data_IF_537254965665
#
_entry.id   IF_537254965665
#
_cell.length_a   1.000
_cell.length_b   1.000
_cell.length_c   1.000
_cell.angle_alpha   90.00
_cell.angle_beta   90.00
_cell.angle_gamma   90.00
#
_symmetry.space_group_name_H-M   'P 1'
#
loop_
_entity.id
_entity.type
_entity.pdbx_description
1 polymer ?
#
# COMPACT_ATOMS: atom_id res chain seq x y z
N UNK A 1 16.23 -14.44 3.59
CA UNK A 1 15.81 -15.38 3.77
C UNK A 1 15.37 -16.09 2.54
N UNK A 2 14.51 -16.02 1.62
CA UNK A 2 14.12 -16.32 0.29
C UNK A 2 14.87 -16.58 -0.07
N UNK A 3 16.24 -15.86 -0.61
CA UNK A 3 17.56 -16.43 -1.30
C UNK A 3 17.86 -17.65 -0.38
N UNK A 4 17.93 -18.09 0.47
CA UNK A 4 18.32 -19.49 1.12
C UNK A 4 17.61 -21.04 0.48
N UNK A 5 16.27 -20.41 0.14
CA UNK A 5 15.29 -21.32 -0.27
C UNK A 5 14.91 -21.62 -1.54
N UNK A 6 15.68 -20.73 -2.31
CA UNK A 6 15.30 -20.40 -3.57
C UNK A 6 16.53 -19.79 -4.71
N UNK A 7 16.90 -19.99 -5.72
CA UNK A 7 17.90 -19.27 -6.40
C UNK A 7 17.94 -17.67 -6.96
N UNK A 8 16.31 -17.58 -6.99
CA UNK A 8 16.38 -16.03 -7.17
C UNK A 8 14.29 -15.86 -6.95
N UNK A 9 14.28 -15.75 -6.05
CA UNK A 9 12.89 -15.67 -5.19
C UNK A 9 12.00 -14.09 -5.86
N UNK A 10 10.88 -14.35 -6.24
CA UNK A 10 9.73 -13.35 -6.55
C UNK A 10 9.17 -13.38 -5.21
N UNK A 11 9.27 -11.80 -5.04
CA UNK A 11 8.29 -10.87 -3.56
C UNK A 11 7.21 -10.38 -4.48
N UNK A 12 6.24 -10.66 -3.69
CA UNK A 12 5.04 -9.60 -3.95
C UNK A 12 4.83 -9.20 -2.18
N UNK A 13 4.99 -7.99 -2.32
CA UNK A 13 4.96 -7.05 -1.21
C UNK A 13 3.64 -6.68 -0.73
N UNK A 14 2.86 -7.06 0.15
CA UNK A 14 1.27 -5.94 0.77
C UNK A 14 1.83 -5.77 1.89
N UNK A 15 0.64 -4.89 1.59
CA UNK A 15 -0.07 -4.18 2.98
C UNK A 15 -0.81 -5.57 3.77
N UNK A 16 -0.97 -5.39 5.24
CA UNK A 16 -1.65 -6.56 6.01
C UNK A 16 -3.14 -5.96 6.01
N UNK A 17 -3.37 -4.90 5.91
CA UNK A 17 -4.59 -3.81 6.45
C UNK A 17 -5.26 -3.23 4.96
N UNK A 18 -4.86 -3.44 4.25
CA UNK A 18 -5.69 -2.75 2.95
C UNK A 18 -6.58 -3.44 2.37
N UNK A 19 -7.87 -3.03 1.76
CA UNK A 19 -8.56 -3.81 0.98
C UNK A 19 -8.49 -3.78 -0.33
N UNK A 20 -9.01 -4.23 -0.98
CA UNK A 20 -8.97 -4.72 -2.70
C UNK A 20 -10.75 -5.47 -2.52
N UNK A 21 -11.09 -5.23 -3.21
CA UNK A 21 -12.72 -5.21 -3.42
C UNK A 21 -12.47 -6.49 -5.23
N UNK A 22 -12.12 -5.82 -6.31
CA UNK A 22 -11.75 -6.23 -7.08
C UNK A 22 -10.67 -6.72 -7.38
N UNK A 23 -10.93 -8.43 -7.14
CA UNK A 23 -9.70 -9.28 -6.72
C UNK A 23 -9.15 -9.74 -8.39
N UNK A 24 -10.06 -9.94 -8.98
CA UNK A 24 -10.02 -10.12 -10.83
C UNK A 24 -8.90 -9.21 -11.16
N UNK A 25 -9.15 -7.96 -11.17
CA UNK A 25 -8.18 -6.85 -11.47
C UNK A 25 -7.06 -7.08 -10.62
N UNK A 26 -6.62 -7.08 -9.68
CA UNK A 26 -5.59 -7.22 -9.08
C UNK A 26 -5.10 -8.19 -9.38
N UNK A 27 -5.15 -9.34 -9.91
CA UNK A 27 -4.88 -10.80 -10.13
C UNK A 27 -3.97 -10.38 -11.71
N UNK A 28 -4.25 -9.75 -12.52
CA UNK A 28 -4.26 -8.89 -13.51
C UNK A 28 -3.06 -8.16 -13.20
N UNK A 29 -2.71 -7.32 -13.03
CA UNK A 29 -2.51 -6.15 -12.39
C UNK A 29 -0.77 -7.54 -11.91
N UNK A 30 -1.02 -7.89 -11.00
CA UNK A 30 0.14 -8.91 -10.49
C UNK A 30 0.81 -10.02 -11.70
N UNK A 31 -0.12 -10.01 -12.66
CA UNK A 31 0.23 -10.77 -13.57
C UNK A 31 1.34 -9.63 -14.40
N UNK A 32 0.85 -8.50 -14.73
CA UNK A 32 1.64 -7.30 -15.28
C UNK A 32 2.89 -7.40 -14.84
N UNK A 33 3.06 -6.80 -13.47
CA UNK A 33 4.10 -6.89 -12.22
C UNK A 33 5.00 -7.73 -12.32
N UNK A 34 4.30 -9.18 -12.12
CA UNK A 34 5.61 -10.31 -12.33
C UNK A 34 6.18 -10.24 -13.87
N UNK A 35 5.67 -9.70 -15.19
CA UNK A 35 6.56 -9.96 -16.19
C UNK A 35 7.43 -9.03 -16.00
N UNK A 36 7.23 -7.12 -15.08
CA UNK A 36 8.03 -6.39 -15.28
C UNK A 36 9.38 -6.87 -13.87
N UNK A 37 8.85 -7.78 -13.33
CA UNK A 37 9.82 -8.16 -11.87
C UNK A 37 11.11 -9.18 -12.74
N UNK A 38 10.40 -10.33 -13.81
CA UNK A 38 11.38 -11.32 -14.13
C UNK A 38 11.94 -10.69 -15.10
N UNK A 39 11.65 -9.45 -15.60
CA UNK A 39 12.51 -8.97 -16.49
C UNK A 39 13.78 -7.63 -15.99
N UNK A 40 13.62 -7.74 -13.97
CA UNK A 40 14.59 -7.06 -13.13
C UNK A 40 14.10 -6.01 -12.73
N UNK A 41 13.11 -5.54 -13.33
CA UNK A 41 12.25 -4.37 -12.42
C UNK A 41 11.62 -4.20 -10.79
N UNK A 42 11.38 -2.71 -10.26
CA UNK A 42 11.12 -2.96 -9.34
C UNK A 42 9.69 -2.60 -9.44
N UNK A 43 8.84 -3.52 -9.86
CA UNK A 43 7.32 -2.96 -9.80
C UNK A 43 6.77 -2.84 -8.52
N UNK A 44 6.16 -1.03 -8.76
CA UNK A 44 5.18 -0.78 -8.03
C UNK A 44 3.66 -0.88 -8.60
N UNK A 45 2.79 -1.13 -7.37
CA UNK A 45 1.08 -1.00 -7.98
C UNK A 45 0.37 0.41 -8.08
N UNK A 46 0.40 1.42 -8.63
CA UNK A 46 -0.39 2.68 -8.97
C UNK A 46 -1.56 2.76 -8.59
N UNK A 47 -1.97 3.49 -7.68
CA UNK A 47 -3.67 3.27 -7.51
C UNK A 47 -4.32 4.31 -8.63
N UNK A 48 -5.38 4.63 -9.32
CA UNK A 48 -5.52 5.26 -10.41
C UNK A 48 -6.40 6.37 -9.31
N UNK A 49 -6.27 7.60 -9.54
CA UNK A 49 -6.58 8.37 -8.77
C UNK A 49 -8.11 9.06 -8.77
N UNK A 50 -9.12 8.64 -7.65
CA UNK A 50 -10.45 9.43 -7.77
C UNK A 50 -10.67 11.17 -7.23
N UNK A 51 -9.50 11.28 -6.38
CA UNK A 51 -9.87 12.46 -5.81
C UNK A 51 -8.25 12.89 -5.65
N UNK A 52 -8.23 14.61 -5.00
CA UNK A 52 -7.04 15.58 -4.79
C UNK A 52 -6.61 15.12 -3.46
N UNK A 53 -6.25 13.74 -2.91
CA UNK A 53 -6.14 13.43 -1.49
C UNK A 53 -4.27 13.99 -1.32
N UNK A 54 -4.56 14.24 0.33
CA UNK A 54 -2.92 14.97 0.33
C UNK A 54 -2.03 13.86 1.96
N UNK A 55 -2.95 12.55 1.74
CA UNK A 55 -2.55 12.09 2.67
C UNK A 55 -1.92 10.48 1.67
N UNK A 56 -1.49 10.61 0.69
CA UNK A 56 -1.48 9.66 -0.54
C UNK A 56 -0.05 10.25 -0.94
N UNK A 57 0.97 9.28 -0.89
CA UNK A 57 2.21 9.43 -2.41
C UNK A 57 1.80 9.55 -3.64
N UNK A 58 2.43 10.28 -4.39
CA UNK A 58 2.00 9.70 -6.09
C UNK A 58 3.03 9.79 -6.48
N UNK A 59 2.96 8.65 -7.56
CA UNK A 59 3.64 8.62 -8.47
C UNK A 59 3.67 8.95 -10.00
N UNK A 60 4.42 9.39 -10.34
CA UNK A 60 4.31 10.36 -12.14
C UNK A 60 4.88 8.91 -12.94
N UNK A 61 3.93 8.52 -13.68
CA UNK A 61 4.18 7.79 -14.80
C UNK A 61 4.72 7.78 -16.51
N UNK A 62 5.50 7.21 -16.98
CA UNK A 62 5.93 8.35 -18.25
C UNK A 62 4.56 7.82 -19.04
N UNK A 63 4.49 8.31 -20.85
CA UNK A 63 3.83 8.01 -21.58
C UNK A 63 3.83 6.57 -21.98
N UNK A 64 4.92 6.25 -22.32
CA UNK A 64 5.12 5.00 -22.71
C UNK A 64 4.89 4.06 -22.33
N UNK A 65 3.51 3.48 -22.25
CA UNK A 65 3.55 1.69 -21.68
C UNK A 65 4.39 0.84 -22.29
N UNK A 66 4.64 -0.34 -21.42
CA UNK A 66 5.47 -1.49 -21.52
C UNK A 66 4.95 -2.56 -21.51
N UNK A 67 3.94 -2.98 -21.97
CA UNK A 67 3.12 -4.42 -21.81
C UNK A 67 2.30 -4.06 -20.09
N UNK A 68 1.69 -2.90 -20.40
CA UNK A 68 0.80 -2.44 -19.29
C UNK A 68 1.32 -2.29 -18.24
N UNK A 69 2.75 -1.99 -17.82
CA UNK A 69 3.47 -1.12 -16.63
C UNK A 69 4.20 0.22 -17.60
N UNK A 70 4.60 0.92 -16.83
CA UNK A 70 5.06 2.43 -16.83
C UNK A 70 6.29 2.31 -16.62
N UNK A 71 7.72 3.68 -16.86
CA UNK A 71 8.24 3.68 -16.44
C UNK A 71 7.96 5.07 -14.87
N UNK A 72 8.61 5.06 -14.16
CA UNK A 72 8.35 6.11 -12.86
C UNK A 72 9.04 6.98 -13.39
N UNK A 73 8.75 8.35 -13.47
CA UNK A 73 9.41 9.94 -13.99
C UNK A 73 9.44 10.25 -12.30
N UNK A 74 9.12 10.32 -11.36
CA UNK A 74 9.23 10.88 -10.10
C UNK A 74 7.92 10.11 -9.59
N UNK A 75 8.76 10.21 -7.71
CA UNK A 75 8.28 9.87 -6.77
C UNK A 75 7.49 11.20 -5.64
N UNK A 76 6.10 11.34 -5.46
CA UNK A 76 5.98 12.35 -4.32
C UNK A 76 5.62 11.94 -3.37
N UNK A 77 5.81 12.14 -1.94
CA UNK A 77 5.18 11.63 -0.88
C UNK A 77 4.05 12.76 -0.64
N UNK A 78 2.71 12.67 -0.27
CA UNK A 78 1.92 13.74 0.37
C UNK A 78 1.97 14.99 0.02
N UNK A 79 1.82 15.16 -1.21
CA UNK A 79 2.26 16.78 -1.66
C UNK A 79 0.99 17.48 -0.76
N UNK A 80 0.91 19.14 -1.28
CA UNK A 80 -0.03 20.00 -0.32
C UNK A 80 -1.16 19.80 -1.54
N UNK A 81 -2.25 20.02 -1.52
CA UNK A 81 -4.00 20.07 -1.76
C UNK A 81 -3.67 21.21 -3.03
N UNK A 82 -3.44 21.62 -3.64
CA UNK A 82 -3.00 22.52 -4.76
C UNK A 82 -2.59 21.46 -5.66
N UNK A 83 -1.06 21.35 -5.25
CA UNK A 83 -0.59 20.15 -5.68
C UNK A 83 -1.23 18.90 -6.19
N UNK A 84 -1.75 18.19 -5.20
CA UNK A 84 -2.26 16.78 -5.44
C UNK A 84 -3.63 17.17 -6.29
N UNK A 85 -4.29 18.25 -6.69
CA UNK A 85 -5.22 18.58 -7.46
C UNK A 85 -4.66 18.98 -8.98
N UNK A 86 -3.66 19.40 -9.56
CA UNK A 86 -2.23 19.74 -10.09
C UNK A 86 -2.27 18.33 -10.84
N UNK A 87 -2.00 17.42 -9.91
CA UNK A 87 -1.83 16.24 -10.32
C UNK A 87 -3.04 15.01 -10.96
N UNK A 88 -4.05 15.42 -10.71
CA UNK A 88 -5.43 14.84 -10.77
C UNK A 88 -5.58 15.23 -12.09
N UNK A 89 -5.34 16.36 -12.35
CA UNK A 89 -6.05 17.39 -13.80
C UNK A 89 -4.70 16.87 -14.69
N UNK A 90 -3.60 16.67 -14.73
CA UNK A 90 -2.42 16.04 -15.75
C UNK A 90 -2.97 15.00 -16.13
N UNK A 91 -3.42 13.65 -15.20
CA UNK A 91 -3.98 12.56 -15.72
C UNK A 91 -2.69 11.42 -15.93
N UNK A 92 -1.48 11.81 -15.32
CA UNK A 92 -0.37 10.94 -15.30
C UNK A 92 -0.15 10.51 -14.06
N UNK A 93 -0.28 10.65 -12.60
CA UNK A 93 0.11 10.74 -11.76
C UNK A 93 -1.06 9.77 -11.15
N UNK A 94 -0.41 8.27 -10.36
CA UNK A 94 -1.11 7.82 -10.00
C UNK A 94 -0.82 7.65 -8.21
N UNK A 95 -1.66 7.20 -7.30
CA UNK A 95 -1.16 6.90 -5.95
C UNK A 95 -0.15 5.71 -5.49
N UNK A 96 0.60 5.77 -4.83
CA UNK A 96 1.35 5.14 -4.14
C UNK A 96 0.76 4.19 -3.31
N UNK A 97 0.38 2.88 -3.84
CA UNK A 97 -0.23 1.64 -2.51
C UNK A 97 0.50 1.36 -1.63
N UNK A 98 1.76 1.13 -1.87
CA UNK A 98 2.70 0.86 -0.94
C UNK A 98 2.86 -1.13 -1.07
N UNK A 99 2.45 -1.35 -2.33
CA UNK A 99 2.55 -2.50 -2.72
C UNK A 99 3.48 -2.95 -3.78
N UNK A 100 4.28 -3.80 -3.76
CA UNK A 100 5.14 -3.93 -4.56
C UNK A 100 5.51 -5.39 -4.87
N UNK A 101 6.72 -5.63 -6.44
CA UNK A 101 6.52 -7.09 -6.95
C UNK A 101 8.12 -7.10 -7.12
N UNK A 102 8.85 -7.60 -7.42
CA UNK A 102 10.63 -7.53 -7.20
C UNK A 102 11.34 -9.11 -7.00
N UNK A 103 12.44 -9.22 -7.76
CA UNK A 103 13.34 -10.33 -7.35
C UNK A 103 13.86 -10.15 -6.18
N UNK A 104 14.10 -11.07 -5.59
CA UNK A 104 15.04 -10.93 -4.07
C UNK A 104 16.18 -10.66 -4.45
N UNK A 105 16.78 -10.57 -5.49
CA UNK A 105 18.32 -10.12 -5.75
C UNK A 105 18.50 -8.80 -6.24
N UNK A 106 17.34 -8.61 -7.43
CA UNK A 106 17.34 -7.11 -7.77
C UNK A 106 16.64 -5.89 -7.01
N UNK A 107 15.98 -6.82 -5.62
CA UNK A 107 15.71 -5.41 -4.55
C UNK A 107 17.28 -5.62 -3.36
N UNK A 108 17.96 -6.70 -3.61
CA UNK A 108 19.28 -6.13 -2.89
C UNK A 108 20.30 -5.48 -3.45
N UNK A 109 20.84 -5.33 -4.54
CA UNK A 109 21.54 -4.70 -5.78
C UNK A 109 21.18 -3.48 -5.61
N UNK A 110 20.15 -2.59 -5.81
CA UNK A 110 19.06 -1.46 -5.18
C UNK A 110 19.52 -1.38 -4.46
N UNK A 111 19.26 -2.18 -3.09
CA UNK A 111 19.14 -1.48 -2.09
C UNK A 111 20.49 -0.75 -1.19
N UNK A 112 21.45 -2.23 -2.18
CA UNK A 112 23.08 -2.02 -1.96
C UNK A 112 23.81 -0.79 -2.73
N UNK A 113 22.87 -0.28 -3.42
CA UNK A 113 23.91 0.82 -4.50
C UNK A 113 22.63 2.10 -3.64
N UNK A 114 21.44 2.24 -3.35
CA UNK A 114 21.07 3.35 -2.96
C UNK A 114 20.86 3.47 -1.35
N UNK A 115 21.20 2.68 -0.46
CA UNK A 115 21.11 2.48 0.73
C UNK A 115 22.21 0.93 1.95
N UNK A 116 23.04 1.04 1.38
CA UNK A 116 23.93 -0.01 1.52
C UNK A 116 24.00 -0.38 3.25
N UNK A 117 23.99 0.82 4.12
CA UNK A 117 23.78 0.53 5.24
C UNK A 117 22.53 0.01 6.28
N UNK A 118 21.28 0.31 5.19
CA UNK A 118 19.52 -1.03 5.70
C UNK A 118 20.67 -2.36 5.06
N UNK A 119 21.39 -2.88 4.30
CA UNK A 119 21.56 -4.20 3.76
C UNK A 119 22.53 -4.44 4.66
N UNK A 120 23.33 -3.80 4.93
CA UNK A 120 24.70 -4.20 6.08
C UNK A 120 24.60 -4.65 7.49
N UNK A 121 23.60 -3.77 7.90
CA UNK A 121 22.95 -4.08 9.09
C UNK A 121 22.32 -5.11 8.86
N UNK A 122 21.26 -5.59 8.24
CA UNK A 122 20.33 -6.35 7.85
C UNK A 122 20.82 -8.16 7.53
N UNK A 123 21.68 -7.75 6.98
CA UNK A 123 22.85 -8.87 6.79
C UNK A 123 23.21 -9.43 8.12
N UNK A 124 23.52 -8.58 9.27
CA UNK A 124 24.30 -8.73 10.35
C UNK A 124 23.47 -9.31 11.34
N UNK A 125 22.17 -8.59 11.18
CA UNK A 125 20.81 -9.49 11.67
C UNK A 125 20.30 -10.72 11.47
N UNK A 126 20.22 -10.70 10.24
CA UNK A 126 20.26 -12.22 9.66
C UNK A 126 20.87 -13.27 9.74
N UNK A 127 22.49 -12.84 9.87
CA UNK A 127 23.86 -13.72 10.00
C UNK A 127 24.04 -13.93 11.83
N UNK A 128 23.36 -13.40 12.49
CA UNK A 128 23.79 -13.18 13.85
C UNK A 128 22.20 -14.16 14.39
N UNK A 129 21.18 -14.38 13.86
CA UNK A 129 19.59 -14.98 13.84
C UNK A 129 19.74 -16.44 14.70
N UNK A 130 18.89 -16.22 15.41
CA UNK A 130 18.97 -17.70 16.43
C UNK A 130 17.39 -18.13 15.73
N UNK A 131 17.14 -19.59 15.87
CA UNK A 131 16.28 -19.74 15.69
C UNK A 131 15.63 -20.59 16.87
N UNK A 132 14.13 -20.29 16.88
CA UNK A 132 13.23 -20.00 18.24
C UNK A 132 11.74 -20.87 17.54
N UNK A 133 12.35 -22.66 18.02
CA UNK A 133 10.99 -22.99 17.06
C UNK A 133 10.45 -22.64 15.83
N UNK A 134 9.17 -22.15 15.27
CA UNK A 134 9.14 -21.90 14.02
C UNK A 134 9.35 -20.48 13.91
N UNK A 135 9.64 -19.55 15.01
CA UNK A 135 10.51 -18.51 14.89
C UNK A 135 12.11 -18.15 14.21
N UNK A 136 12.09 -16.66 13.27
CA UNK A 136 13.81 -16.99 13.14
C UNK A 136 13.84 -15.34 14.19
N UNK A 137 15.14 -15.60 15.24
CA UNK A 137 14.77 -14.25 15.83
C UNK A 137 16.18 -13.47 15.19
N UNK A 138 15.94 -12.15 14.68
CA UNK A 138 17.37 -11.40 13.95
C UNK A 138 17.71 -11.18 15.30
N UNK A 139 19.17 -10.77 14.88
CA UNK A 139 19.77 -10.16 16.50
C UNK A 139 19.40 -8.54 16.41
N UNK A 140 18.68 -8.28 17.41
CA UNK A 140 18.05 -6.97 18.06
C UNK A 140 19.31 -5.78 17.90
N UNK A 141 20.57 -6.01 18.36
CA UNK A 141 21.60 -5.02 18.17
C UNK A 141 21.60 -4.53 16.46
N UNK A 142 21.96 -5.70 16.03
CA UNK A 142 22.54 -5.37 14.64
C UNK A 142 21.23 -4.94 13.56
N UNK A 143 20.08 -5.20 14.11
CA UNK A 143 18.85 -4.93 13.53
C UNK A 143 18.55 -2.80 14.26
N UNK A 144 19.00 -3.18 15.04
CA UNK A 144 18.37 -1.46 15.75
C UNK A 144 20.10 -0.49 15.10
N UNK A 145 20.84 -0.98 14.13
CA UNK A 145 21.64 -0.01 13.69
C UNK A 145 20.79 0.48 12.42
N UNK A 146 20.28 -0.46 11.92
CA UNK A 146 19.41 0.53 10.88
C UNK A 146 18.97 1.26 10.43
N UNK A 147 19.15 1.87 9.64
CA UNK A 147 18.57 3.71 9.16
C UNK A 147 17.06 3.11 9.33
N UNK A 148 16.29 4.44 10.23
CA UNK A 148 14.74 4.21 9.64
C UNK A 148 14.11 4.98 8.91
N UNK A 149 13.96 4.27 8.26
CA UNK A 149 13.98 4.74 6.59
C UNK A 149 12.67 3.74 5.56
N UNK A 150 11.72 4.46 5.00
CA UNK A 150 10.93 3.81 4.46
C UNK A 150 12.02 2.84 3.06
N UNK A 151 11.06 1.87 2.74
CA UNK A 151 11.64 1.67 1.54
C UNK A 151 11.20 2.46 0.25
N UNK A 152 10.13 3.41 0.50
CA UNK A 152 9.83 4.63 -0.55
C UNK A 152 10.90 5.84 -0.61
N UNK A 153 11.58 5.99 0.66
CA UNK A 153 12.77 7.07 0.70
C UNK A 153 13.94 6.15 0.32
N UNK A 154 13.98 5.28 0.96
CA UNK A 154 15.11 4.62 0.50
C UNK A 154 15.73 3.75 -0.76
N UNK A 155 14.89 4.01 -1.52
CA UNK A 155 14.89 3.16 -2.71
C UNK A 155 14.27 3.16 -3.56
N UNK A 156 12.73 3.49 -3.97
CA UNK A 156 12.04 3.95 -4.41
C UNK A 156 11.66 5.60 -5.32
N UNK A 157 12.47 6.50 -4.05
CA UNK A 157 12.56 7.91 -5.02
C UNK A 157 13.83 7.75 -5.79
N UNK A 158 14.80 6.81 -5.61
CA UNK A 158 16.06 6.80 -5.57
C UNK A 158 16.61 6.26 -7.08
N UNK A 159 15.92 4.74 -7.28
CA UNK A 159 16.36 3.80 -8.50
C UNK A 159 15.59 4.34 -10.12
N UNK A 160 16.62 4.36 -10.58
CA UNK A 160 15.67 4.43 -11.58
C UNK A 160 15.66 3.46 -13.06
N UNK A 161 15.33 2.06 -11.98
CA UNK A 161 14.75 1.43 -12.25
C UNK A 161 13.60 0.74 -11.89
N UNK A 162 12.93 1.60 -11.36
CA UNK A 162 10.86 1.73 -11.28
C UNK A 162 10.27 1.33 -12.16
N UNK A 163 8.88 0.68 -12.33
CA UNK A 163 7.63 0.63 -12.96
C UNK A 163 6.71 0.46 -12.25
N UNK A 164 5.81 1.85 -12.60
CA UNK A 164 4.68 1.55 -12.46
C UNK A 164 3.26 0.53 -13.02
N UNK A 165 2.77 -0.22 -12.29
CA UNK A 165 1.50 -1.09 -13.04
C UNK A 165 0.19 -0.17 -12.03
N UNK A 166 -0.36 0.39 -13.67
CA UNK A 166 -1.73 0.83 -12.61
C UNK A 166 -2.99 -0.18 -12.24
N UNK A 167 -3.66 0.37 -10.59
CA UNK A 167 -4.72 -0.39 -10.49
C UNK A 167 -5.94 0.45 -10.42
N UNK A 168 -6.92 -0.31 -11.17
CA UNK A 168 -8.29 -0.07 -10.62
C UNK A 168 -8.90 -1.30 -9.95
N UNK A 169 -8.81 -1.23 -8.88
CA UNK A 169 -9.44 -2.41 -8.05
C UNK A 169 -10.47 -2.03 -6.62
N UNK A 170 -10.85 -0.72 -6.90
CA UNK A 170 -11.24 -0.17 -5.22
C UNK A 170 -10.57 -1.10 -4.11
N UNK A 171 -9.42 -0.52 -4.66
CA UNK A 171 -8.33 -0.28 -3.68
C UNK A 171 -8.47 0.74 -2.38
N UNK A 172 -8.18 0.27 -1.07
CA UNK A 172 -8.51 1.23 0.39
C UNK A 172 -7.49 0.52 1.17
N UNK A 173 -6.99 1.98 1.88
CA UNK A 173 -6.00 1.96 2.66
C UNK A 173 -6.37 1.95 4.11
N UNK A 174 -8.07 1.84 4.50
CA UNK A 174 -8.61 2.01 5.50
C UNK A 174 -8.13 2.87 6.93
N UNK A 175 -7.82 3.84 6.02
CA UNK A 175 -6.70 4.75 7.14
C UNK A 175 -7.75 5.93 8.10
N UNK A 176 -9.00 5.51 7.58
CA UNK A 176 -10.33 6.37 8.72
C UNK A 176 -11.27 5.73 8.74
N UNK A 177 -12.13 6.35 9.46
CA UNK A 177 -13.53 5.64 9.81
C UNK A 177 -14.03 5.99 8.34
N UNK A 178 -14.16 7.14 7.87
CA UNK A 178 -14.47 6.94 6.53
C UNK A 178 -14.50 6.73 5.71
N UNK A 179 -13.32 5.75 5.26
CA UNK A 179 -12.99 4.85 4.81
C UNK A 179 -13.72 3.17 5.08
N UNK A 180 -13.67 3.09 6.08
CA UNK A 180 -14.75 1.56 6.24
C UNK A 180 -16.36 2.31 5.88
N UNK A 181 -16.57 3.54 6.48
CA UNK A 181 -18.26 3.77 5.51
C UNK A 181 -18.27 3.74 3.88
N UNK A 182 -16.80 3.93 3.14
CA UNK A 182 -17.20 3.91 1.57
C UNK A 182 -17.10 2.55 1.15
N UNK A 183 -16.13 1.68 2.20
CA UNK A 183 -16.00 0.22 1.77
C UNK A 183 -17.30 -0.73 2.02
N UNK A 184 -18.01 -0.25 3.31
CA UNK A 184 -18.78 -0.81 4.24
C UNK A 184 -20.32 -1.48 3.59
N UNK A 185 -20.80 -2.32 3.60
CA UNK A 185 -22.72 -2.57 3.03
C UNK A 185 -23.55 -1.69 3.44
N UNK A 186 -23.79 -0.52 2.42
CA UNK A 186 -25.00 0.16 2.88
C UNK A 186 -25.97 -0.26 2.92
N UNK A 187 -27.09 -0.01 3.55
CA UNK A 187 -28.49 -0.06 4.25
C UNK A 187 -29.35 0.99 3.23
N UNK A 188 -31.10 0.61 2.72
CA UNK A 188 -31.66 1.92 2.36
C UNK A 188 -31.79 2.89 2.61
N UNK A 189 -30.86 3.41 3.58
CA UNK A 189 -31.18 4.83 4.40
C UNK A 189 -29.43 5.45 4.12
N UNK A 190 -28.60 4.20 3.18
CA UNK A 190 -27.35 5.08 3.05
C UNK A 190 -25.61 4.39 4.79
N UNK A 191 -26.82 3.82 5.33
CA UNK A 191 -26.01 3.58 6.25
C UNK A 191 -25.31 2.06 6.65
N UNK A 192 -24.06 1.90 6.99
CA UNK A 192 -23.33 1.29 7.72
C UNK A 192 -23.47 0.86 8.90
N UNK A 193 -23.64 -0.53 8.91
CA UNK A 193 -24.08 0.07 10.63
C UNK A 193 -23.32 -1.82 11.00
N UNK A 194 -22.79 -1.72 12.17
CA UNK A 194 -22.03 -3.00 12.73
C UNK A 194 -22.02 -3.46 14.22
N UNK A 195 -22.95 -4.00 14.63
CA UNK A 195 -23.23 -4.61 16.37
C UNK A 195 -24.65 -4.20 16.63
N UNK A 196 -24.88 -3.73 17.77
CA UNK A 196 -26.39 -3.93 18.44
C UNK A 196 -26.65 -2.42 17.77
N UNK A 197 -27.29 -2.29 16.99
CA UNK A 197 -27.60 -0.54 16.85
C UNK A 197 -28.95 -0.47 16.67
N UNK A 198 -29.73 0.21 17.05
CA UNK A 198 -30.87 0.59 16.54
C UNK A 198 -31.22 1.93 16.24
N UNK A 199 -31.71 2.49 14.45
CA UNK A 199 -31.75 3.15 13.83
C UNK A 199 -33.22 4.38 13.76
N UNK A 200 -33.53 5.53 13.77
CA UNK A 200 -34.56 5.21 13.45
C UNK A 200 -34.57 7.02 12.56
N UNK A 201 -34.92 7.39 11.72
CA UNK A 201 -34.71 9.02 10.38
C UNK A 201 -33.47 8.98 10.22
N UNK A 202 -32.60 8.06 10.56
CA UNK A 202 -31.01 8.21 9.97
C UNK A 202 -30.46 7.48 9.11
N UNK A 203 -29.79 8.57 8.32
CA UNK A 203 -29.28 8.29 7.12
C UNK A 203 -27.57 8.89 6.95
N UNK A 204 -26.91 8.10 5.77
CA UNK A 204 -25.62 8.42 5.28
C UNK A 204 -24.55 8.15 6.47
N UNK A 205 -24.66 7.40 7.56
CA UNK A 205 -23.71 7.23 8.51
C UNK A 205 -23.62 5.90 9.13
N UNK A 206 -22.61 6.18 9.34
CA UNK A 206 -21.37 4.76 9.75
C UNK A 206 -21.48 4.98 11.47
N UNK A 207 -22.39 3.58 11.93
CA UNK A 207 -22.60 3.44 13.16
C UNK A 207 -21.82 1.52 13.35
N UNK A 208 -20.92 1.89 14.11
CA UNK A 208 -20.16 0.77 14.82
C UNK A 208 -20.46 0.74 16.85
N UNK A 209 -21.33 -0.50 16.91
CA UNK A 209 -20.96 -0.72 18.47
C UNK A 209 -19.96 -1.81 18.78
N UNK A 210 -19.49 -1.61 19.75
CA UNK A 210 -18.28 -2.58 20.20
C UNK A 210 -18.97 -3.19 21.76
N UNK A 211 -19.70 -3.09 22.07
CA UNK A 211 -20.72 -3.59 22.75
C UNK A 211 -21.47 -3.29 23.58
N UNK A 212 -21.97 -1.83 23.73
CA UNK A 212 -22.99 -1.23 24.04
C UNK A 212 -23.87 -1.00 22.99
N UNK A 213 -25.34 -1.26 23.18
CA UNK A 213 -26.43 -0.90 22.26
C UNK A 213 -26.32 0.55 22.15
N UNK A 214 -26.28 1.17 20.57
CA UNK A 214 -26.27 2.35 20.09
C UNK A 214 -27.59 2.56 19.68
N UNK A 215 -28.17 3.94 20.17
CA UNK A 215 -29.73 4.45 19.21
C UNK A 215 -29.22 5.53 18.64
N UNK A 216 -29.68 5.84 17.75
CA UNK A 216 -30.01 6.88 16.56
C UNK A 216 -31.30 7.50 16.05
N UNK A 217 -31.91 8.93 16.53
CA UNK A 217 -33.01 9.61 15.96
C UNK A 217 -32.62 10.42 15.34
N UNK A 218 -32.93 10.87 14.06
CA UNK A 218 -32.81 12.13 13.28
C UNK A 218 -31.50 12.59 12.94
N UNK A 219 -30.72 11.34 13.02
CA UNK A 219 -29.19 11.97 12.39
C UNK A 219 -28.52 11.38 10.92
N UNK A 220 -27.98 12.33 10.38
CA UNK A 220 -27.56 12.17 9.25
C UNK A 220 -26.08 12.71 8.92
N UNK A 221 -25.16 11.59 8.28
CA UNK A 221 -24.00 12.66 7.65
C UNK A 221 -22.60 11.66 9.13
N UNK A 222 -23.06 11.06 9.94
CA UNK A 222 -22.45 11.15 10.83
C UNK A 222 -21.59 9.64 11.02
N UNK A 223 -19.99 9.52 11.78
CA UNK A 223 -19.80 8.44 12.23
C UNK A 223 -19.68 8.48 13.89
N UNK A 224 -20.41 7.51 14.52
CA UNK A 224 -20.84 6.67 15.42
C UNK A 224 -19.94 5.93 15.94
N UNK A 225 -19.03 5.47 16.80
CA UNK A 225 -18.04 4.68 16.96
C UNK A 225 -18.26 4.68 18.70
N UNK A 226 -18.38 3.49 18.97
CA UNK A 226 -18.40 2.92 20.80
C UNK A 226 -16.81 1.73 20.53
N UNK A 227 -16.11 2.07 21.61
CA UNK A 227 -14.76 1.60 21.92
C UNK A 227 -14.63 0.98 22.77
#
# INVERSE_FOLDING_TARGET
QSLKTADDAMLLVLSADHVIQDVEAFHQAINIASNQAQAGKLATFGIVPTEANTGYGYIKSSKNNNDGAYKVEEFIEKPDLATAQSYLEQGNYLWNSGMFMFKATTLIDELTTHSPEIVTSVNDAVNKAEQDLDFIRLDKQAFELSPSDSIDYALMEKSDNVTVVPLDAQWNDIGSWSALYDIGTKDSNGNVIQGDVFTEDTTNTYIHSNGHMIATIGVQDLIIVDT
#
